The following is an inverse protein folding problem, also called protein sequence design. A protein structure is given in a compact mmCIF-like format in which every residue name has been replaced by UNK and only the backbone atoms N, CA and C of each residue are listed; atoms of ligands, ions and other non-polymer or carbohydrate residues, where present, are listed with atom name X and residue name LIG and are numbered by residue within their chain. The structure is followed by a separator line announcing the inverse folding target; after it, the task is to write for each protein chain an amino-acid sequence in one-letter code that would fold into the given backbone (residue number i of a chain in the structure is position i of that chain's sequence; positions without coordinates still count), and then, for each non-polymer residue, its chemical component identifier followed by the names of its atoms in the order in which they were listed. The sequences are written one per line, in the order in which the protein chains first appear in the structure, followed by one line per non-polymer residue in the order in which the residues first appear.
data_IF_320275058362
#
_entry.id   IF_320275058362
#
_cell.length_a   1.000
_cell.length_b   1.000
_cell.length_c   1.000
_cell.angle_alpha   90.00
_cell.angle_beta   90.00
_cell.angle_gamma   90.00
#
_symmetry.space_group_name_H-M   'P 1'
#
loop_
_entity.id
_entity.type
_entity.pdbx_description
1 polymer ?
#
# COMPACT_ATOMS: atom_id res chain seq x y z
N UNK A 1 25.41 -23.38 -24.69
CA UNK A 1 24.22 -23.49 -25.94
C UNK A 1 23.56 -21.85 -25.40
N UNK A 2 23.49 -21.50 -27.01
CA UNK A 2 23.09 -19.90 -27.07
C UNK A 2 21.50 -20.25 -27.38
N UNK A 3 21.02 -19.30 -26.07
CA UNK A 3 19.47 -19.51 -25.96
C UNK A 3 18.83 -18.79 -27.11
N UNK A 4 18.32 -19.54 -28.67
CA UNK A 4 17.61 -19.32 -29.08
C UNK A 4 16.07 -18.64 -29.16
N UNK A 5 15.66 -17.77 -28.31
CA UNK A 5 14.87 -16.71 -28.36
C UNK A 5 13.72 -17.08 -29.44
N UNK A 6 12.32 -17.65 -29.18
CA UNK A 6 11.27 -17.45 -30.51
C UNK A 6 11.05 -16.45 -31.25
N UNK A 7 10.51 -16.53 -32.18
CA UNK A 7 10.42 -15.19 -33.45
C UNK A 7 9.37 -14.27 -32.62
N UNK A 8 10.43 -13.11 -32.63
CA UNK A 8 9.49 -11.99 -31.93
C UNK A 8 8.82 -10.88 -32.60
N UNK A 9 7.97 -10.70 -32.22
CA UNK A 9 7.51 -9.15 -32.99
C UNK A 9 7.70 -8.19 -32.19
N UNK A 10 7.96 -6.78 -33.30
CA UNK A 10 8.05 -5.19 -32.77
C UNK A 10 6.67 -4.26 -32.45
N UNK A 11 6.36 -4.65 -30.79
CA UNK A 11 5.15 -3.69 -30.89
C UNK A 11 5.95 -2.05 -30.46
N UNK A 12 5.15 -0.87 -30.95
CA UNK A 12 5.47 -0.01 -30.37
C UNK A 12 4.16 0.94 -29.76
N UNK A 13 4.24 0.80 -28.46
CA UNK A 13 2.81 1.34 -27.46
C UNK A 13 3.37 3.35 -27.35
N UNK A 14 1.81 3.91 -27.82
CA UNK A 14 1.99 5.58 -27.56
C UNK A 14 1.22 5.53 -27.00
N UNK A 15 1.35 5.86 -25.43
CA UNK A 15 0.54 6.34 -24.32
C UNK A 15 0.51 7.54 -24.71
N UNK A 16 -1.09 8.38 -24.13
CA UNK A 16 -1.21 9.64 -23.87
C UNK A 16 -0.90 10.37 -22.87
N UNK A 17 0.04 11.03 -22.42
CA UNK A 17 0.43 11.84 -21.30
C UNK A 17 -0.60 12.35 -20.44
N UNK A 18 -1.05 11.48 -19.34
CA UNK A 18 -1.64 11.77 -18.32
C UNK A 18 -1.20 13.22 -17.38
N UNK A 19 -2.03 14.22 -17.43
CA UNK A 19 -1.80 15.35 -17.00
C UNK A 19 -1.19 15.28 -15.46
N UNK A 20 -0.31 16.36 -14.98
CA UNK A 20 0.13 16.31 -13.67
C UNK A 20 -1.14 15.93 -12.45
N UNK A 21 -0.81 15.75 -11.27
CA UNK A 21 -1.84 15.78 -10.33
C UNK A 21 -1.69 16.50 -9.21
N UNK A 22 -1.77 17.14 -8.30
CA UNK A 22 -1.43 17.74 -6.99
C UNK A 22 -1.65 16.69 -5.94
N UNK A 23 -0.93 15.39 -6.21
CA UNK A 23 -1.38 14.43 -4.97
C UNK A 23 -1.43 14.70 -3.80
N UNK A 24 -0.84 15.60 -3.12
CA UNK A 24 -1.14 16.46 -1.86
C UNK A 24 -2.91 16.76 -1.69
N UNK A 25 -2.81 17.65 -2.35
CA UNK A 25 -3.80 18.66 -2.65
C UNK A 25 -5.20 17.34 -2.75
N UNK A 26 -5.03 16.49 -3.67
CA UNK A 26 -6.07 15.49 -3.80
C UNK A 26 -6.40 14.65 -2.21
N UNK A 27 -5.58 13.95 -1.99
CA UNK A 27 -5.67 13.55 -1.20
C UNK A 27 -5.99 14.00 0.47
N UNK A 28 -6.09 15.70 0.53
CA UNK A 28 -6.27 16.33 1.58
C UNK A 28 -8.04 16.43 1.32
N UNK A 29 -8.61 16.81 0.06
CA UNK A 29 -9.77 16.69 -0.65
C UNK A 29 -10.44 15.31 -0.13
N UNK A 30 -10.12 14.47 -0.76
CA UNK A 30 -10.98 12.43 -0.15
C UNK A 30 -11.05 12.79 1.21
N UNK A 31 -9.72 13.44 1.75
CA UNK A 31 -10.06 13.12 3.57
C UNK A 31 -11.21 13.72 4.00
N UNK A 32 -12.03 14.69 3.61
CA UNK A 32 -13.52 15.06 3.81
C UNK A 32 -13.85 14.24 4.00
N UNK A 33 -14.68 13.06 3.25
CA UNK A 33 -14.95 12.43 3.40
C UNK A 33 -15.50 11.56 4.82
N UNK A 34 -14.07 11.28 5.07
CA UNK A 34 -13.98 10.64 6.17
C UNK A 34 -13.40 11.10 7.87
N UNK A 35 -13.48 12.07 7.30
CA UNK A 35 -12.81 13.40 8.92
C UNK A 35 -13.16 12.41 10.11
N UNK A 36 -14.63 12.55 9.86
CA UNK A 36 -15.55 12.84 11.21
C UNK A 36 -15.41 11.03 11.84
N UNK A 37 -14.66 10.04 10.75
CA UNK A 37 -15.25 8.89 11.51
C UNK A 37 -13.46 8.89 11.99
N UNK A 38 -12.18 9.66 11.52
CA UNK A 38 -10.83 9.54 12.39
C UNK A 38 -11.33 9.94 13.86
N UNK A 39 -10.57 9.43 14.78
CA UNK A 39 -10.41 9.96 16.13
C UNK A 39 -9.24 9.67 16.51
N UNK A 40 -8.70 10.82 17.57
CA UNK A 40 -7.34 10.56 18.14
C UNK A 40 -7.40 9.37 18.91
N UNK A 41 -6.24 8.96 18.89
CA UNK A 41 -5.60 7.05 19.32
C UNK A 41 -5.89 5.85 18.47
N UNK A 42 -6.85 6.40 17.53
CA UNK A 42 -6.88 5.16 16.57
C UNK A 42 -6.10 4.83 15.95
N UNK A 43 -5.35 3.52 16.10
CA UNK A 43 -4.60 2.54 15.30
C UNK A 43 -4.78 2.32 13.81
N UNK A 44 -4.24 2.74 12.92
CA UNK A 44 -4.71 3.26 11.32
C UNK A 44 -3.94 2.42 10.42
N UNK A 45 -4.25 1.32 9.88
CA UNK A 45 -2.94 0.57 9.30
C UNK A 45 -3.22 1.11 7.63
N UNK A 46 -1.96 1.57 6.84
CA UNK A 46 -2.05 2.00 5.43
C UNK A 46 -1.52 0.67 4.44
N UNK A 47 -2.53 0.24 3.75
CA UNK A 47 -1.74 -0.75 3.18
C UNK A 47 -1.05 -0.14 1.98
N UNK A 48 -0.11 -0.58 1.35
CA UNK A 48 0.49 -0.31 0.32
C UNK A 48 1.50 -1.32 -0.45
N UNK A 49 0.57 -0.95 -2.04
CA UNK A 49 0.92 -2.13 -3.05
C UNK A 49 1.82 -1.31 -3.73
N UNK A 50 2.46 -2.37 -4.92
CA UNK A 50 3.59 -2.33 -5.95
C UNK A 50 2.69 -2.51 -7.29
N UNK A 51 2.11 -1.62 -7.58
CA UNK A 51 1.24 -1.79 -8.71
C UNK A 51 1.49 -0.24 -9.52
N UNK A 52 2.75 0.17 -9.21
CA UNK A 52 3.30 0.67 -10.34
C UNK A 52 2.97 2.43 -10.19
N UNK A 53 2.28 2.75 -8.95
CA UNK A 53 2.01 4.04 -8.98
C UNK A 53 3.22 5.24 -9.26
N UNK A 54 3.33 6.05 -9.88
CA UNK A 54 4.34 7.04 -10.28
C UNK A 54 4.62 8.08 -9.40
N UNK A 55 3.72 8.02 -8.40
CA UNK A 55 3.66 9.21 -7.45
C UNK A 55 3.41 8.57 -5.79
N UNK A 56 3.90 6.97 -5.68
CA UNK A 56 3.15 6.27 -4.38
C UNK A 56 3.69 6.56 -3.03
N UNK A 57 5.41 7.26 -2.84
CA UNK A 57 5.77 7.78 -1.95
C UNK A 57 4.87 8.93 -1.64
N UNK A 58 4.63 10.12 -2.23
CA UNK A 58 4.17 11.56 -2.08
C UNK A 58 2.83 10.94 -1.93
N UNK A 59 1.86 9.98 -2.31
CA UNK A 59 0.28 9.74 -1.79
C UNK A 59 0.71 9.03 -0.64
N UNK A 60 1.56 8.23 -0.46
CA UNK A 60 1.80 7.48 1.29
C UNK A 60 1.80 8.90 2.17
N UNK A 61 3.05 9.44 2.26
CA UNK A 61 3.16 10.63 2.94
C UNK A 61 2.28 11.69 3.17
N UNK A 62 1.60 11.72 2.20
CA UNK A 62 0.02 12.83 2.19
C UNK A 62 -1.02 12.06 3.15
N UNK A 63 -1.51 10.68 2.85
CA UNK A 63 -2.29 10.03 3.97
C UNK A 63 -1.42 10.45 5.06
N UNK A 64 -0.89 9.41 5.39
CA UNK A 64 0.24 9.14 6.64
C UNK A 64 0.05 10.81 7.22
N UNK A 65 0.22 12.08 6.68
CA UNK A 65 0.07 13.49 7.29
C UNK A 65 -1.37 13.94 7.36
N UNK A 66 -2.35 13.62 6.91
CA UNK A 66 -3.99 13.37 7.51
C UNK A 66 -3.97 12.55 8.60
N UNK A 67 -3.53 11.49 8.10
CA UNK A 67 -3.82 10.52 9.53
C UNK A 67 -3.27 11.31 10.91
N UNK A 68 -2.24 11.65 11.06
CA UNK A 68 -1.83 11.98 12.19
C UNK A 68 -2.43 13.91 12.31
N UNK A 69 -2.40 14.36 11.34
CA UNK A 69 -3.30 15.51 11.65
C UNK A 69 -4.99 15.07 12.50
N UNK A 70 -5.30 14.14 12.27
CA UNK A 70 -6.37 13.72 13.42
C UNK A 70 -6.09 13.16 14.54
N UNK A 71 -4.76 12.88 14.85
CA UNK A 71 -4.06 12.85 15.93
C UNK A 71 -4.35 10.85 15.71
N UNK A 72 -4.70 10.40 15.51
CA UNK A 72 -4.57 8.70 14.97
C UNK A 72 -2.70 8.47 15.21
N UNK A 73 -3.07 7.28 14.94
CA UNK A 73 -1.57 6.19 15.12
C UNK A 73 -1.10 5.14 13.71
N UNK A 74 -0.99 5.70 12.54
CA UNK A 74 -0.66 5.02 11.46
C UNK A 74 0.68 4.66 11.58
N UNK A 75 0.42 3.43 11.05
CA UNK A 75 1.38 2.14 10.33
C UNK A 75 1.76 2.16 9.43
N UNK A 76 2.34 1.56 8.55
CA UNK A 76 2.11 0.73 7.09
C UNK A 76 2.51 -1.06 7.07
N UNK A 77 1.51 -1.24 6.47
CA UNK A 77 1.02 -2.29 6.21
C UNK A 77 1.86 -3.01 4.30
N UNK A 78 2.89 -3.94 3.92
CA UNK A 78 2.94 -4.06 2.66
C UNK A 78 1.67 -4.97 2.32
N UNK A 79 1.03 -4.78 1.33
CA UNK A 79 -0.21 -4.76 0.69
C UNK A 79 0.29 -5.50 -0.32
N UNK A 80 0.96 -6.87 -0.34
CA UNK A 80 1.40 -6.84 -1.96
C UNK A 80 1.64 -8.25 -2.50
N UNK A 81 1.18 -9.44 -1.30
CA UNK A 81 1.15 -10.77 -1.42
C UNK A 81 2.27 -11.08 -2.03
N UNK A 82 2.29 -11.95 -3.00
CA UNK A 82 3.38 -12.59 -3.17
C UNK A 82 4.87 -12.14 -4.02
N UNK A 83 4.33 -10.61 -3.71
CA UNK A 83 5.45 -9.53 -4.49
C UNK A 83 6.65 -9.53 -3.16
N UNK A 84 7.68 -9.15 -3.63
CA UNK A 84 8.84 -9.03 -2.55
C UNK A 84 9.31 -10.78 -2.31
N UNK A 85 8.86 -11.90 -3.27
CA UNK A 85 9.19 -13.27 -2.64
C UNK A 85 8.35 -13.69 -1.38
N UNK A 86 7.23 -13.02 -1.16
CA UNK A 86 6.26 -13.20 -0.30
C UNK A 86 7.29 -13.24 1.50
N UNK A 87 8.56 -12.51 1.73
CA UNK A 87 8.94 -12.46 2.79
C UNK A 87 8.61 -10.95 3.16
N UNK A 88 9.14 -10.80 4.42
CA UNK A 88 8.92 -9.74 5.15
C UNK A 88 10.37 -8.72 4.80
N UNK A 89 11.59 -9.34 4.62
CA UNK A 89 12.99 -8.28 4.01
C UNK A 89 12.41 -8.30 2.32
N UNK A 90 12.03 -9.05 1.73
CA UNK A 90 11.78 -8.76 0.61
C UNK A 90 10.08 -7.75 0.24
N UNK A 91 9.79 -7.81 0.35
CA UNK A 91 8.30 -6.95 0.78
C UNK A 91 8.79 -5.32 0.77
N UNK A 92 9.61 -5.21 2.08
CA UNK A 92 10.88 -3.99 2.74
C UNK A 92 11.30 -3.57 1.88
N UNK A 93 12.39 -4.23 0.78
CA UNK A 93 13.09 -4.19 -0.49
C UNK A 93 12.22 -3.21 -1.35
N UNK A 94 11.58 -3.74 -1.83
CA UNK A 94 10.41 -3.77 -2.56
C UNK A 94 9.48 -2.28 -1.83
N UNK A 95 8.96 -1.61 -1.18
CA UNK A 95 9.07 -0.32 -0.42
C UNK A 95 9.79 0.42 -0.01
N UNK A 96 11.11 -0.14 -0.27
CA UNK A 96 12.40 0.91 0.12
C UNK A 96 12.56 1.46 -1.23
N UNK A 97 12.59 0.25 -2.94
CA UNK A 97 12.74 0.83 -3.74
C UNK A 97 11.71 1.74 -4.68
N UNK A 98 10.38 2.25 -3.77
CA UNK A 98 9.42 2.98 -4.44
C UNK A 98 9.88 4.41 -3.39
N UNK A 99 10.83 4.67 -2.31
CA UNK A 99 11.18 5.36 -1.45
C UNK A 99 9.99 5.48 -0.27
N UNK A 100 9.55 4.61 0.10
CA UNK A 100 8.77 4.01 1.12
C UNK A 100 9.76 3.22 2.60
N UNK A 101 10.13 4.26 3.04
CA UNK A 101 10.66 3.41 4.11
C UNK A 101 10.12 4.21 5.59
N UNK A 102 10.90 3.65 7.01
CA UNK A 102 9.89 3.87 8.26
C UNK A 102 10.80 5.70 8.15
N UNK A 103 12.25 5.82 7.69
CA UNK A 103 12.54 6.93 7.66
C UNK A 103 12.03 8.31 7.21
N UNK A 104 11.53 7.58 5.76
CA UNK A 104 10.67 8.52 5.23
C UNK A 104 9.24 8.91 5.26
N UNK A 105 8.24 8.49 5.45
CA UNK A 105 7.49 8.17 6.36
C UNK A 105 7.02 8.42 7.50
N UNK A 106 7.99 8.69 8.29
CA UNK A 106 8.02 8.88 9.82
C UNK A 106 7.06 7.81 11.01
N UNK A 107 6.55 6.89 10.13
CA UNK A 107 5.82 5.83 11.24
C UNK A 107 6.34 4.21 10.82
N UNK A 108 5.86 3.65 11.59
CA UNK A 108 6.34 2.39 11.50
C UNK A 108 6.05 1.26 10.20
N UNK A 109 7.25 0.63 9.37
CA UNK A 109 6.55 -0.43 9.11
C UNK A 109 6.34 -1.69 9.17
N UNK A 110 4.99 -2.56 9.31
CA UNK A 110 4.78 -4.01 10.06
C UNK A 110 4.71 -5.15 8.65
N UNK A 111 5.71 -5.66 8.45
CA UNK A 111 5.83 -6.24 6.84
C UNK A 111 5.55 -7.92 7.46
N UNK A 112 4.65 -8.45 8.93
CA UNK A 112 4.39 -9.53 9.08
C UNK A 112 3.57 -10.27 8.06
N UNK A 113 4.04 -11.57 7.76
CA UNK A 113 3.31 -12.69 7.15
C UNK A 113 2.23 -13.00 7.62
N UNK A 114 2.44 -12.79 8.94
CA UNK A 114 1.04 -13.68 9.63
C UNK A 114 -0.03 -13.62 9.73
N UNK A 115 -1.03 -14.34 9.25
CA UNK A 115 -2.73 -14.33 9.20
C UNK A 115 -4.01 -15.10 9.52
N UNK A 116 -4.61 -14.64 9.75
CA UNK A 116 -5.48 -15.08 10.75
C UNK A 116 -7.00 -15.23 9.97
N UNK A 117 -7.84 -16.28 10.26
CA UNK A 117 -8.65 -16.52 9.78
C UNK A 117 -10.21 -15.50 9.53
N UNK A 118 -10.92 -14.86 8.55
CA UNK A 118 -11.56 -14.05 9.00
C UNK A 118 -13.04 -15.18 8.73
N UNK A 119 -13.19 -15.72 8.39
CA UNK A 119 -14.10 -17.01 8.05
C UNK A 119 -14.29 -17.77 6.88
N UNK A 120 -15.40 -18.09 6.61
CA UNK A 120 -15.24 -18.35 4.73
C UNK A 120 -15.86 -17.78 4.12
N UNK A 121 -16.26 -17.72 2.98
CA UNK A 121 -17.02 -17.10 1.58
C UNK A 121 -18.05 -18.00 1.53
N UNK A 122 -19.08 -17.49 0.55
CA UNK A 122 -19.98 -18.29 -0.03
C UNK A 122 -19.51 -19.29 -0.70
N UNK A 123 -19.00 -19.90 -0.99
CA UNK A 123 -18.24 -20.87 -1.72
C UNK A 123 -17.29 -22.05 -0.89
N UNK A 124 -17.20 -21.49 0.69
CA UNK A 124 -16.77 -22.49 1.46
C UNK A 124 -14.89 -22.14 1.57
N UNK A 125 -14.41 -21.17 0.99
CA UNK A 125 -12.97 -21.22 0.79
C UNK A 125 -12.59 -20.37 2.18
N UNK A 126 -11.47 -20.45 2.88
CA UNK A 126 -11.01 -19.94 3.83
C UNK A 126 -10.62 -18.85 3.59
N UNK A 127 -11.05 -17.21 4.44
CA UNK A 127 -10.34 -15.80 3.90
C UNK A 127 -9.51 -15.82 4.84
N UNK A 128 -8.33 -15.34 4.87
CA UNK A 128 -7.06 -14.87 5.36
C UNK A 128 -7.40 -13.95 5.33
N UNK A 129 -6.62 -12.66 6.70
CA UNK A 129 -6.37 -11.08 6.74
C UNK A 129 -5.23 -11.29 7.46
N UNK A 130 -4.77 -10.26 7.35
CA UNK A 130 -3.35 -10.33 7.76
C UNK A 130 -3.97 -10.02 9.34
N UNK A 131 -2.59 -10.33 10.46
CA UNK A 131 -2.63 -10.01 11.56
C UNK A 131 -2.77 -8.67 12.06
N UNK A 132 -1.33 -8.17 11.55
CA UNK A 132 -1.30 -6.76 11.49
C UNK A 132 -2.32 -5.99 10.99
N UNK A 133 -3.36 -6.40 10.41
CA UNK A 133 -4.28 -5.37 9.96
C UNK A 133 -5.57 -5.44 10.37
N UNK A 134 -5.61 -6.94 11.14
CA UNK A 134 -6.68 -6.97 12.31
C UNK A 134 -6.63 -6.33 13.62
N UNK A 135 -5.53 -6.07 14.15
CA UNK A 135 -4.64 -5.11 15.07
C UNK A 135 -5.55 -3.73 14.91
N UNK A 136 -5.94 -3.31 13.42
CA UNK A 136 -6.33 -2.07 13.14
C UNK A 136 -7.58 -1.13 13.55
N UNK A 137 -7.95 -0.23 14.05
CA UNK A 137 -9.57 0.32 14.50
C UNK A 137 -9.54 0.71 12.91
N UNK A 138 -8.70 1.00 11.78
CA UNK A 138 -8.83 1.41 10.71
C UNK A 138 -8.31 1.12 9.86
N UNK A 139 -8.08 0.75 8.25
CA UNK A 139 -6.88 0.41 7.37
C UNK A 139 -7.77 1.43 5.93
N UNK A 140 -6.82 2.11 5.68
CA UNK A 140 -6.50 2.76 4.28
C UNK A 140 -6.05 1.90 2.99
N UNK A 141 -6.32 1.86 1.92
CA UNK A 141 -5.51 1.04 0.87
C UNK A 141 -5.16 2.17 -0.02
N UNK A 142 -4.02 1.74 -0.54
CA UNK A 142 -3.41 2.54 -1.77
C UNK A 142 -2.92 1.86 -2.98
N UNK A 143 -3.42 2.12 -3.79
CA UNK A 143 -3.16 1.02 -5.04
C UNK A 143 -3.85 1.82 -6.11
#
# INVERSE_FOLDING_TARGET
MAEQFPQMFRVRQRLDATPSVDVAASVVEGFSAIRVQLKSGMRVGVGVGSRGISNLSEAVAAVIGELKKAGTEPFIIPAMGSHGGATPDGQLAVLEGYGVTEATMGVPICPSMEVESLGQSDDGREVLWSREAMSADGIIVIN
#
